data_IF_229886406969
#
_entry.id   IF_229886406969
#
_cell.length_a   1.000
_cell.length_b   1.000
_cell.length_c   1.000
_cell.angle_alpha   90.00
_cell.angle_beta   90.00
_cell.angle_gamma   90.00
#
_symmetry.space_group_name_H-M   'P 1'
#
loop_
_entity.id
_entity.type
_entity.pdbx_description
1 polymer ?
#
# COMPACT_ATOMS: atom_id res chain seq x y z
N UNK A 1 5.57 -7.26 24.58
CA UNK A 1 5.40 -6.31 23.96
C UNK A 1 4.23 -5.92 23.93
N UNK A 2 3.76 -5.14 24.31
CA UNK A 2 2.68 -4.10 25.02
C UNK A 2 1.70 -3.52 24.33
N UNK A 3 2.15 -3.13 23.04
CA UNK A 3 1.72 -1.85 22.05
C UNK A 3 0.55 -2.20 21.19
N UNK A 4 0.67 -3.39 21.00
CA UNK A 4 0.00 -3.68 19.69
C UNK A 4 -1.66 -4.21 20.34
N UNK A 5 -1.91 -4.74 21.67
CA UNK A 5 -3.03 -4.63 22.13
C UNK A 5 -3.69 -3.10 22.19
N UNK A 6 -2.96 -2.24 22.90
CA UNK A 6 -3.30 -1.13 23.23
C UNK A 6 -3.99 -0.46 21.58
N UNK A 7 -3.09 -0.62 20.20
CA UNK A 7 -3.33 -0.49 19.26
C UNK A 7 -4.76 -0.85 18.80
N UNK A 8 -4.77 -1.85 18.83
CA UNK A 8 -6.32 -3.18 18.93
C UNK A 8 -7.12 -2.40 19.46
N UNK A 9 -6.85 -1.92 20.74
CA UNK A 9 -8.36 -1.58 21.35
C UNK A 9 -8.46 0.05 21.12
N UNK A 10 -8.25 0.77 20.64
CA UNK A 10 -8.50 2.18 19.90
C UNK A 10 -8.72 1.98 18.58
N UNK A 11 -9.09 1.14 17.89
CA UNK A 11 -9.44 1.10 16.52
C UNK A 11 -10.44 0.76 16.57
N UNK A 12 -11.19 1.19 15.01
CA UNK A 12 -12.71 0.51 14.89
C UNK A 12 -12.56 -1.19 14.31
N UNK A 13 -13.47 -1.16 14.81
CA UNK A 13 -13.13 -2.86 14.32
C UNK A 13 -12.86 -3.32 12.84
N UNK A 14 -14.05 -2.20 12.29
CA UNK A 14 -13.51 -2.45 10.44
C UNK A 14 -12.02 -2.19 10.23
N UNK A 15 -11.52 -1.53 10.67
CA UNK A 15 -9.74 -1.48 10.70
C UNK A 15 -9.00 -2.36 11.40
N UNK A 16 -9.59 -2.85 12.33
CA UNK A 16 -8.98 -4.32 12.97
C UNK A 16 -9.33 -5.59 12.12
N UNK A 17 -10.53 -5.38 11.24
CA UNK A 17 -10.47 -6.85 10.25
C UNK A 17 -9.56 -6.76 9.55
N UNK A 18 -8.92 -5.40 8.39
CA UNK A 18 -8.10 -4.64 7.62
C UNK A 18 -6.74 -5.03 7.93
N UNK A 19 -6.19 -5.29 9.14
CA UNK A 19 -4.81 -5.63 9.23
C UNK A 19 -4.68 -6.46 10.14
N UNK A 20 -3.72 -7.16 9.99
CA UNK A 20 -2.52 -8.36 10.33
C UNK A 20 -1.67 -7.14 11.71
N UNK A 21 -1.51 -7.96 12.55
CA UNK A 21 -0.56 -7.42 13.97
C UNK A 21 0.88 -7.33 13.19
N UNK A 22 1.17 -8.17 11.93
CA UNK A 22 2.49 -7.29 11.27
C UNK A 22 2.00 -5.96 10.72
N UNK A 23 1.33 -5.87 9.96
CA UNK A 23 0.78 -4.47 9.78
C UNK A 23 0.59 -2.89 11.01
N UNK A 24 0.18 -3.44 12.26
CA UNK A 24 0.13 -2.46 13.15
C UNK A 24 1.55 -2.28 13.49
N UNK A 25 2.93 -3.33 13.49
CA UNK A 25 3.85 -3.21 13.95
C UNK A 25 4.55 -2.17 12.89
N UNK A 26 4.07 -2.09 11.42
CA UNK A 26 5.01 -1.11 10.39
C UNK A 26 4.36 -0.13 10.87
N UNK A 27 3.30 0.21 11.70
CA UNK A 27 2.89 1.52 11.48
C UNK A 27 4.04 2.17 12.91
N UNK A 28 3.98 1.21 14.09
CA UNK A 28 4.50 1.80 15.01
C UNK A 28 6.08 1.62 15.28
N UNK A 29 6.72 0.94 13.74
CA UNK A 29 8.10 1.04 14.02
C UNK A 29 8.41 2.42 12.93
N UNK A 30 7.33 3.10 12.47
CA UNK A 30 7.56 4.16 11.30
C UNK A 30 7.01 5.06 12.44
N UNK A 31 6.85 4.97 13.45
CA UNK A 31 6.34 6.23 14.57
C UNK A 31 7.50 6.04 15.44
N UNK A 32 8.49 5.60 15.51
CA UNK A 32 9.34 5.57 16.65
C UNK A 32 8.74 4.60 17.97
N UNK A 33 7.55 3.65 17.69
CA UNK A 33 6.96 3.01 19.06
C UNK A 33 5.85 4.53 19.53
N UNK A 34 5.74 5.47 19.24
CA UNK A 34 4.76 6.52 19.02
C UNK A 34 3.16 6.11 19.19
N UNK A 35 2.35 5.52 19.86
CA UNK A 35 1.21 5.40 20.02
C UNK A 35 0.43 6.06 19.17
N UNK A 36 0.41 7.07 19.38
CA UNK A 36 -0.85 8.62 19.07
C UNK A 36 -0.67 8.42 17.78
N UNK A 37 0.77 9.01 17.54
CA UNK A 37 1.42 8.81 15.91
C UNK A 37 0.55 8.02 15.05
N UNK A 38 0.95 6.50 15.45
CA UNK A 38 0.57 5.48 14.77
C UNK A 38 -0.67 5.15 14.77
N UNK A 39 -1.69 5.34 15.68
CA UNK A 39 -2.95 5.40 15.68
C UNK A 39 -3.24 7.05 14.73
N UNK A 40 -2.81 7.87 14.22
CA UNK A 40 -3.33 9.13 13.89
C UNK A 40 -3.27 8.46 12.31
N UNK A 41 -1.22 7.99 12.09
CA UNK A 41 -0.93 7.18 10.56
C UNK A 41 -1.89 5.97 9.94
N UNK A 42 -2.36 4.95 11.42
CA UNK A 42 -3.02 4.29 10.37
C UNK A 42 -4.85 4.43 10.46
N UNK A 43 -5.47 5.41 11.12
CA UNK A 43 -6.68 6.14 10.57
C UNK A 43 -6.62 6.92 9.19
N UNK A 44 -5.66 8.01 9.09
CA UNK A 44 -5.02 8.15 7.40
C UNK A 44 -4.69 7.05 6.61
N UNK A 45 -4.33 6.16 6.91
CA UNK A 45 -4.09 4.87 5.71
C UNK A 45 -5.49 4.53 5.19
N UNK A 46 -6.21 4.25 6.21
CA UNK A 46 -7.38 3.38 6.40
C UNK A 46 -8.68 4.58 5.72
N UNK A 47 -8.86 5.55 5.88
CA UNK A 47 -9.33 6.56 5.08
C UNK A 47 -9.29 6.85 3.35
N UNK A 48 -8.06 6.16 3.50
CA UNK A 48 -6.66 6.63 2.14
C UNK A 48 -7.53 4.80 1.46
N UNK A 49 -7.43 3.69 1.75
CA UNK A 49 -7.29 2.64 1.27
C UNK A 49 -8.64 2.30 1.00
N UNK A 50 -9.94 3.23 2.03
CA UNK A 50 -11.50 2.98 1.47
C UNK A 50 -11.60 4.00 0.27
N UNK A 51 -10.94 5.16 0.24
CA UNK A 51 -11.56 6.09 -0.35
C UNK A 51 -11.43 5.81 -2.20
N UNK A 52 -13.09 5.74 -2.93
CA UNK A 52 -12.87 5.85 -4.14
C UNK A 52 -11.84 6.49 -5.09
N UNK A 53 -11.61 5.79 -5.82
CA UNK A 53 -11.10 6.83 -7.07
C UNK A 53 -11.40 8.03 -7.95
N UNK A 54 -12.74 8.59 -7.15
CA UNK A 54 -13.32 9.17 -8.15
C UNK A 54 -13.10 10.52 -8.33
N UNK A 55 -11.97 11.28 -6.96
CA UNK A 55 -11.05 12.54 -7.41
C UNK A 55 -10.26 12.37 -8.39
N UNK A 56 -9.70 11.37 -8.57
CA UNK A 56 -8.68 11.23 -10.07
C UNK A 56 -8.83 11.26 -11.15
N UNK A 57 -8.18 11.60 -12.12
CA UNK A 57 -8.56 11.63 -13.60
C UNK A 57 -8.08 10.20 -13.96
N UNK A 58 -8.81 9.05 -13.60
CA UNK A 58 -8.96 7.46 -14.14
C UNK A 58 -9.99 7.13 -15.02
N UNK A 59 -9.83 6.48 -15.68
CA UNK A 59 -11.17 5.44 -16.79
C UNK A 59 -12.79 5.40 -15.62
N UNK A 60 -13.14 6.25 -15.91
CA UNK A 60 -14.85 6.25 -15.46
C UNK A 60 -15.33 5.03 -14.97
N UNK A 61 -14.99 3.60 -15.49
CA UNK A 61 -15.12 2.39 -15.11
C UNK A 61 -14.53 2.25 -13.96
N UNK A 62 -13.75 3.00 -13.47
CA UNK A 62 -12.54 1.67 -11.90
C UNK A 62 -12.89 3.11 -11.13
N UNK A 63 -13.72 4.30 -11.45
CA UNK A 63 -13.61 5.57 -10.30
C UNK A 63 -14.20 5.07 -8.85
N UNK A 64 -15.25 4.09 -9.28
CA UNK A 64 -15.72 3.57 -7.58
C UNK A 64 -14.84 2.50 -6.53
N UNK A 65 -13.80 2.34 -7.72
CA UNK A 65 -13.05 1.43 -6.37
C UNK A 65 -12.10 2.27 -5.96
N UNK A 66 -11.80 1.29 -4.91
CA UNK A 66 -10.61 2.06 -4.16
C UNK A 66 -9.34 1.28 -3.85
N UNK A 67 -8.52 1.72 -3.24
CA UNK A 67 -7.06 0.93 -3.11
C UNK A 67 -7.04 -0.37 -2.71
N UNK A 68 -8.22 -0.37 -1.59
CA UNK A 68 -8.49 -2.39 -1.37
C UNK A 68 -8.71 -3.10 -2.33
N UNK A 69 -9.71 -2.77 -3.60
CA UNK A 69 -10.35 -3.35 -3.87
C UNK A 69 -9.03 -3.72 -5.18
N UNK A 70 -7.71 -3.46 -4.99
CA UNK A 70 -7.08 -3.25 -6.36
C UNK A 70 -6.20 -4.63 -6.43
N UNK A 71 -6.95 -5.72 -5.04
CA UNK A 71 -6.16 -6.67 -4.82
C UNK A 71 -5.82 -8.38 -5.68
N UNK A 72 -6.80 -8.50 -6.68
CA UNK A 72 -6.37 -9.53 -7.90
C UNK A 72 -7.31 -8.82 -9.08
N UNK A 73 -7.17 -8.61 -10.36
CA UNK A 73 -7.84 -8.85 -11.59
C UNK A 73 -7.92 -7.42 -11.77
N UNK A 74 -7.38 -6.37 -11.66
CA UNK A 74 -7.39 -5.23 -12.41
C UNK A 74 -6.57 -5.32 -13.72
N UNK A 75 -6.71 -5.67 -14.53
CA UNK A 75 -5.66 -5.66 -15.97
C UNK A 75 -5.65 -4.42 -16.50
N UNK A 76 -4.43 -3.92 -16.33
CA UNK A 76 -4.07 -2.51 -17.23
C UNK A 76 -3.63 -2.64 -18.80
N UNK A 77 -4.55 -2.81 -19.32
CA UNK A 77 -4.05 -2.84 -21.36
C UNK A 77 -3.42 -2.24 -21.78
N UNK A 78 -2.47 -0.95 -21.09
CA UNK A 78 -1.37 -0.03 -20.92
C UNK A 78 -0.12 -0.68 -20.19
N UNK A 79 -0.46 -1.71 -19.56
CA UNK A 79 0.82 -2.53 -18.91
C UNK A 79 2.16 -2.46 -19.63
N UNK A 80 1.40 -3.01 -20.85
CA UNK A 80 2.76 -3.92 -21.59
C UNK A 80 3.43 -2.74 -22.31
N UNK A 81 2.98 -1.37 -22.96
CA UNK A 81 3.56 -0.06 -23.43
C UNK A 81 4.07 0.42 -22.17
N UNK A 82 3.73 0.46 -21.07
CA UNK A 82 3.95 1.58 -19.72
C UNK A 82 6.16 0.42 -19.88
N UNK A 83 5.69 -0.82 -19.35
CA UNK A 83 6.81 -1.82 -19.33
C UNK A 83 7.85 -1.82 -19.93
N UNK A 84 7.45 -1.17 -21.56
CA UNK A 84 8.49 -0.60 -22.22
C UNK A 84 8.85 0.77 -22.43
N UNK A 85 8.62 1.48 -22.15
CA UNK A 85 8.63 2.97 -21.83
C UNK A 85 9.45 2.59 -20.33
N UNK A 86 8.87 2.45 -19.27
CA UNK A 86 9.68 2.09 -17.91
C UNK A 86 10.08 0.95 -17.51
N UNK A 87 10.88 0.29 -17.65
CA UNK A 87 10.85 -0.82 -17.64
C UNK A 87 11.25 -1.11 -16.01
N UNK A 88 10.73 -1.80 -15.14
CA UNK A 88 10.50 -2.71 -14.37
C UNK A 88 10.63 -4.20 -13.99
N UNK A 89 11.10 -4.66 -13.12
CA UNK A 89 10.92 -6.65 -12.44
C UNK A 89 10.96 -6.76 -11.54
N UNK A 90 10.28 -7.53 -10.88
CA UNK A 90 10.13 -8.48 -9.84
C UNK A 90 11.15 -9.89 -9.55
N UNK A 91 12.44 -9.54 -9.79
CA UNK A 91 13.44 -10.76 -10.05
C UNK A 91 14.27 -10.74 -9.27
N UNK A 92 14.41 -11.87 -8.68
CA UNK A 92 15.34 -12.90 -7.49
C UNK A 92 15.15 -12.25 -6.24
N UNK A 93 15.94 -12.32 -5.07
CA UNK A 93 15.89 -12.09 -3.38
C UNK A 93 17.55 -11.74 -3.36
N UNK A 94 17.36 -10.61 -2.16
CA UNK A 94 18.57 -9.96 -1.89
C UNK A 94 18.73 -11.94 -0.35
N UNK A 95 20.40 -11.06 0.11
CA UNK A 95 21.19 -12.20 0.85
C UNK A 95 19.89 -12.58 1.94
N UNK A 96 19.41 -12.16 2.25
CA UNK A 96 17.97 -12.33 3.16
C UNK A 96 16.68 -13.00 3.16
N UNK A 97 16.37 -13.00 1.84
CA UNK A 97 15.20 -13.60 0.84
C UNK A 97 14.21 -12.20 0.60
N UNK A 98 14.80 -11.36 1.32
CA UNK A 98 13.75 -9.89 0.40
C UNK A 98 13.18 -10.50 -1.15
N UNK A 99 12.35 -10.37 -1.59
CA UNK A 99 11.95 -9.46 -3.23
C UNK A 99 12.85 -8.74 -3.56
N UNK A 100 13.44 -8.55 -5.10
CA UNK A 100 14.03 -7.05 -4.93
C UNK A 100 13.23 -6.67 -6.62
N UNK A 101 12.86 -5.31 -6.33
CA UNK A 101 12.15 -4.83 -6.85
C UNK A 101 13.43 -3.76 -7.75
N UNK A 102 13.49 -4.02 -9.27
CA UNK A 102 14.35 -3.14 -10.58
C UNK A 102 13.52 -2.18 -10.95
N UNK A 103 13.83 -1.37 -11.04
CA UNK A 103 13.62 -0.08 -11.84
C UNK A 103 14.55 0.73 -13.00
N UNK A 104 14.72 0.82 -14.37
CA UNK A 104 15.34 1.28 -15.02
C UNK A 104 14.99 2.54 -15.49
N UNK A 105 15.47 3.56 -14.49
CA UNK A 105 15.26 4.67 -14.71
C UNK A 105 15.91 5.67 -15.81
N UNK A 106 15.50 6.88 -16.57
CA UNK A 106 16.17 7.53 -17.74
C UNK A 106 16.30 6.75 -18.88
N UNK A 107 16.03 5.69 -18.85
CA UNK A 107 15.77 5.26 -20.53
C UNK A 107 14.89 6.41 -21.44
N UNK A 108 13.93 7.31 -21.19
CA UNK A 108 13.31 7.79 -21.81
C UNK A 108 14.11 9.57 -21.50
N UNK A 109 15.02 9.48 -22.62
CA UNK A 109 15.49 11.17 -23.05
C UNK A 109 14.41 11.77 -23.52
N UNK A 110 13.82 12.83 -22.63
CA UNK A 110 13.03 13.45 -23.55
C UNK A 110 13.53 15.03 -23.88
#
# INVERSE_FOLDING_TARGET
MELIPQVRSALSEEINTEMSDFDICRFLVARGCNLDKSLEMINKWFVWYTKPFTEYEINPEKRELCPKDLKDGITDEKEEMFGELFPYSNIGEDKQGRPIYWERSGVGGW
#
